data_IF_742187975698
#
_entry.id   IF_742187975698
#
_cell.length_a   1.000
_cell.length_b   1.000
_cell.length_c   1.000
_cell.angle_alpha   90.00
_cell.angle_beta   90.00
_cell.angle_gamma   90.00
#
_symmetry.space_group_name_H-M   'P 1'
#
loop_
_entity.id
_entity.type
_entity.pdbx_description
1 polymer ?
#
# COMPACT_ATOMS: atom_id res chain seq x y z
N UNK A 1 9.97 -34.37 -4.87
CA UNK A 1 8.67 -33.61 -5.02
C UNK A 1 8.55 -32.41 -5.08
N UNK A 2 7.60 -31.82 -5.99
CA UNK A 2 7.15 -30.47 -6.40
C UNK A 2 7.12 -29.72 -5.18
N UNK A 3 8.49 -28.70 -5.30
CA UNK A 3 8.17 -27.41 -4.66
C UNK A 3 6.98 -26.74 -4.62
N UNK A 4 5.91 -27.10 -3.93
CA UNK A 4 4.30 -25.95 -3.79
C UNK A 4 5.30 -24.43 -3.49
N UNK A 5 4.53 -23.69 -3.91
CA UNK A 5 4.65 -22.08 -3.55
C UNK A 5 3.16 -21.53 -3.08
N UNK A 6 3.92 -20.63 -2.28
CA UNK A 6 2.06 -19.68 -1.66
C UNK A 6 2.23 -18.44 -2.55
N UNK A 7 1.23 -18.09 -2.97
CA UNK A 7 1.23 -16.64 -3.83
C UNK A 7 1.71 -15.15 -3.34
N UNK A 8 2.55 -15.35 -4.01
CA UNK A 8 4.15 -14.22 -3.61
C UNK A 8 2.76 -12.73 -3.22
N UNK A 9 1.68 -12.33 -4.21
CA UNK A 9 1.21 -11.35 -4.41
C UNK A 9 -0.29 -11.35 -3.05
N UNK A 10 -0.87 -12.32 -2.70
CA UNK A 10 -1.63 -12.11 -1.39
C UNK A 10 -1.51 -13.24 -0.58
N UNK A 11 -0.92 -14.27 -0.73
CA UNK A 11 -0.30 -15.61 0.51
C UNK A 11 -1.61 -16.34 0.57
N UNK A 12 -2.46 -16.15 -0.37
CA UNK A 12 -3.91 -17.40 -0.02
C UNK A 12 -4.23 -18.56 -0.69
N UNK A 13 -3.46 -18.78 -1.79
CA UNK A 13 -3.30 -19.52 -2.97
C UNK A 13 -2.15 -20.09 -2.55
N UNK A 14 -1.70 -21.58 -2.90
CA UNK A 14 -0.73 -22.87 -2.59
C UNK A 14 -1.06 -23.26 -4.14
N UNK A 15 0.27 -23.00 -5.31
CA UNK A 15 0.75 -23.85 -6.14
C UNK A 15 0.90 -24.85 -6.05
N UNK A 16 0.85 -25.54 -6.74
CA UNK A 16 1.22 -27.05 -7.03
C UNK A 16 2.84 -27.43 -7.38
N UNK A 17 3.40 -26.57 -8.07
CA UNK A 17 4.63 -26.23 -8.33
C UNK A 17 4.87 -25.05 -8.34
N UNK A 18 6.42 -24.78 -8.65
CA UNK A 18 7.03 -23.16 -9.16
C UNK A 18 6.59 -23.21 -10.45
N UNK A 19 6.20 -21.88 -11.40
CA UNK A 19 5.95 -21.87 -12.74
C UNK A 19 5.28 -22.39 -13.17
N UNK A 20 4.13 -22.93 -12.62
CA UNK A 20 2.85 -23.71 -13.33
C UNK A 20 2.36 -22.72 -13.89
N UNK A 21 2.07 -21.34 -13.74
CA UNK A 21 1.14 -20.98 -14.59
C UNK A 21 -0.05 -20.75 -14.28
N UNK A 22 -0.36 -21.27 -13.32
CA UNK A 22 -1.71 -21.23 -12.75
C UNK A 22 -1.65 -19.41 -12.06
N UNK A 23 -3.15 -19.36 -12.05
CA UNK A 23 -3.66 -17.82 -11.91
C UNK A 23 -4.11 -18.35 -10.31
N UNK A 24 -3.99 -17.33 -9.65
CA UNK A 24 -4.50 -16.87 -7.93
C UNK A 24 -5.55 -16.52 -8.00
N UNK A 25 -6.57 -17.24 -7.88
CA UNK A 25 -7.67 -17.12 -7.76
C UNK A 25 -8.51 -15.77 -7.15
N UNK A 26 -7.64 -15.32 -5.75
CA UNK A 26 -7.95 -14.03 -5.15
C UNK A 26 -7.23 -12.92 -5.41
N UNK A 27 -6.09 -12.68 -6.50
CA UNK A 27 -5.34 -11.96 -6.67
C UNK A 27 -5.17 -11.68 -7.97
N UNK A 28 -5.17 -12.47 -8.76
CA UNK A 28 -5.07 -12.88 -10.19
C UNK A 28 -3.57 -12.57 -10.36
N UNK A 29 -2.73 -12.95 -9.61
CA UNK A 29 -1.28 -12.94 -9.86
C UNK A 29 -1.25 -14.62 -10.66
N UNK A 30 -0.77 -14.75 -11.56
CA UNK A 30 -0.19 -15.71 -12.30
C UNK A 30 1.59 -16.35 -11.73
N UNK A 31 1.37 -17.43 -11.67
CA UNK A 31 2.47 -18.18 -10.72
C UNK A 31 3.50 -18.33 -12.43
N UNK A 32 4.23 -17.12 -12.52
CA UNK A 32 5.42 -17.46 -13.35
C UNK A 32 6.75 -16.65 -12.38
N UNK A 33 7.87 -17.13 -13.22
CA UNK A 33 9.45 -16.76 -12.38
C UNK A 33 9.32 -15.76 -12.98
N UNK A 34 9.11 -14.54 -13.51
CA UNK A 34 8.84 -12.95 -13.71
C UNK A 34 8.42 -12.31 -12.68
N UNK A 35 9.09 -11.55 -12.26
CA UNK A 35 8.11 -10.66 -10.99
C UNK A 35 8.38 -9.39 -11.54
N UNK A 36 8.87 -9.18 -13.20
CA UNK A 36 9.30 -8.14 -13.41
C UNK A 36 8.17 -7.89 -14.57
N UNK A 37 8.20 -6.75 -14.89
CA UNK A 37 7.69 -6.27 -16.19
C UNK A 37 8.16 -6.80 -17.93
N UNK A 38 7.38 -7.59 -18.33
CA UNK A 38 7.58 -8.26 -19.32
C UNK A 38 7.59 -9.83 -19.03
N UNK A 39 6.88 -10.34 -17.97
CA UNK A 39 6.29 -11.89 -17.65
C UNK A 39 5.06 -11.71 -17.96
N UNK A 40 4.05 -12.56 -17.41
CA UNK A 40 2.77 -13.09 -17.70
C UNK A 40 1.60 -12.21 -16.63
N UNK A 41 2.38 -11.46 -15.74
CA UNK A 41 1.69 -10.62 -14.88
C UNK A 41 1.67 -8.98 -15.72
N UNK A 42 0.61 -8.66 -15.90
CA UNK A 42 0.75 -7.36 -16.30
C UNK A 42 1.38 -5.88 -15.51
N UNK A 43 1.33 -6.03 -14.11
CA UNK A 43 2.09 -5.33 -13.06
C UNK A 43 2.72 -5.99 -12.51
N UNK A 44 4.04 -5.06 -11.60
CA UNK A 44 4.62 -5.59 -10.77
C UNK A 44 4.11 -6.52 -9.30
N UNK A 45 5.00 -7.10 -9.14
CA UNK A 45 4.55 -7.86 -8.21
C UNK A 45 3.75 -6.94 -6.48
N UNK A 46 4.52 -5.70 -6.34
CA UNK A 46 3.96 -4.60 -5.43
C UNK A 46 2.62 -4.06 -5.83
N UNK A 47 2.41 -3.89 -7.29
CA UNK A 47 1.01 -3.21 -7.70
C UNK A 47 0.17 -3.99 -7.38
N UNK A 48 0.31 -5.70 -7.36
CA UNK A 48 -0.41 -6.69 -7.29
C UNK A 48 -0.76 -6.52 -6.16
N UNK A 49 0.22 -6.62 -4.68
CA UNK A 49 -0.04 -6.83 -3.83
C UNK A 49 -1.06 -5.09 -3.10
N UNK A 50 -0.83 -4.34 -3.48
CA UNK A 50 -1.29 -2.80 -2.98
C UNK A 50 -2.53 -3.24 -3.84
N UNK A 51 -2.99 -3.27 -4.80
CA UNK A 51 -4.86 -3.37 -5.80
C UNK A 51 -5.07 -4.34 -4.83
N UNK A 52 -4.41 -5.62 -4.48
CA UNK A 52 -5.01 -6.69 -3.30
C UNK A 52 -5.56 -6.24 -2.29
N UNK A 53 -4.59 -5.45 -1.74
CA UNK A 53 -5.41 -4.82 -0.36
C UNK A 53 -6.49 -3.80 -0.31
N UNK A 54 -6.23 -2.88 -1.33
CA UNK A 54 -7.25 -1.98 -1.32
C UNK A 54 -8.69 -2.53 -1.94
N UNK A 55 -8.75 -3.81 -2.66
CA UNK A 55 -9.85 -4.60 -2.87
C UNK A 55 -10.62 -4.97 -1.58
N UNK A 56 -9.62 -5.85 -1.04
CA UNK A 56 -10.76 -6.33 0.35
C UNK A 56 -10.36 -5.38 1.74
N UNK A 57 -9.91 -4.26 1.58
CA UNK A 57 -10.78 -3.13 2.31
C UNK A 57 -11.89 -2.37 1.68
N UNK A 58 -12.00 -2.40 0.60
CA UNK A 58 -12.84 -1.51 -0.24
C UNK A 58 -14.25 -3.42 -0.03
N UNK A 59 -13.79 -3.77 0.00
CA UNK A 59 -14.81 -5.77 -0.33
C UNK A 59 -14.19 -6.29 0.62
N UNK A 60 -14.48 -6.90 2.03
CA UNK A 60 -13.86 -7.86 2.47
C UNK A 60 -14.13 -9.24 2.18
N UNK A 61 -15.29 -9.74 1.01
CA UNK A 61 -15.37 -10.28 0.04
C UNK A 61 -15.03 -10.62 -0.98
N UNK A 62 -13.91 -9.36 -1.46
CA UNK A 62 -13.14 -9.69 -2.87
C UNK A 62 -12.39 -10.94 -3.31
N UNK A 63 -12.74 -11.58 -4.34
CA UNK A 63 -11.89 -12.80 -4.74
C UNK A 63 -12.08 -12.13 -6.77
N UNK A 64 -10.61 -11.93 -7.16
CA UNK A 64 -10.73 -12.00 -8.00
C UNK A 64 -11.45 -12.41 -9.40
N UNK A 65 -11.62 -13.78 -9.10
CA UNK A 65 -11.74 -15.11 -9.97
C UNK A 65 -13.54 -14.41 -10.42
N UNK A 66 -13.81 -14.21 -9.46
CA UNK A 66 -15.54 -13.56 -9.48
C UNK A 66 -15.59 -12.08 -9.72
N UNK A 67 -15.14 -11.38 -9.48
CA UNK A 67 -14.93 -9.76 -9.07
C UNK A 67 -13.47 -8.95 -10.36
N UNK A 68 -12.71 -9.95 -10.87
CA UNK A 68 -12.34 -9.05 -12.00
C UNK A 68 -11.52 -8.24 -11.18
N UNK A 69 -10.96 -6.70 -12.27
CA UNK A 69 -9.97 -5.74 -11.54
C UNK A 69 -11.11 -4.52 -11.82
N UNK A 70 -11.73 -4.46 -10.76
CA UNK A 70 -12.94 -3.35 -11.12
C UNK A 70 -11.56 -1.71 -10.61
N UNK A 71 -12.12 -0.72 -11.47
CA UNK A 71 -11.72 0.40 -11.86
C UNK A 71 -11.81 1.21 -10.40
N UNK A 72 -10.62 2.11 -9.96
CA UNK A 72 -10.40 2.47 -8.65
C UNK A 72 -10.91 4.03 -8.62
N UNK A 73 -11.67 4.41 -8.44
CA UNK A 73 -11.90 6.38 -8.41
C UNK A 73 -10.34 7.05 -7.43
N UNK A 74 -9.65 7.54 -8.11
CA UNK A 74 -8.55 8.06 -7.01
C UNK A 74 -8.87 8.73 -5.54
N UNK A 75 -10.55 9.05 -4.97
CA UNK A 75 -11.05 8.85 -4.42
C UNK A 75 -10.68 7.73 -3.46
N UNK A 76 -11.23 6.50 -3.87
CA UNK A 76 -11.16 4.90 -3.16
C UNK A 76 -9.58 4.76 -2.90
N UNK A 77 -8.57 5.32 -3.88
CA UNK A 77 -7.58 4.95 -3.71
C UNK A 77 -6.85 5.75 -2.39
N UNK A 78 -6.77 7.30 -2.39
CA UNK A 78 -6.63 7.67 -1.83
C UNK A 78 -7.15 7.59 0.02
N UNK A 79 -8.06 7.07 0.25
CA UNK A 79 -8.96 6.89 1.23
C UNK A 79 -8.40 5.11 2.11
N UNK A 80 -7.67 4.18 1.20
CA UNK A 80 -6.97 3.14 1.77
C UNK A 80 -5.70 3.99 1.92
N UNK A 81 -4.82 4.64 1.76
CA UNK A 81 -3.69 4.92 2.13
C UNK A 81 -4.04 6.17 3.23
N UNK A 82 -4.65 7.24 3.63
CA UNK A 82 -5.01 7.83 4.76
C UNK A 82 -4.99 6.83 5.76
N UNK A 83 -5.47 5.99 6.07
CA UNK A 83 -5.84 5.01 7.43
C UNK A 83 -4.21 5.59 8.09
N UNK A 84 -2.98 5.45 7.02
CA UNK A 84 -2.09 5.49 7.96
C UNK A 84 -1.26 6.64 7.95
N UNK A 85 -2.17 7.58 8.07
CA UNK A 85 -1.45 8.99 8.64
C UNK A 85 -2.25 9.29 9.69
N UNK A 86 -2.99 8.42 10.72
CA UNK A 86 -3.52 8.95 12.16
C UNK A 86 -3.12 7.77 12.53
N UNK A 87 -2.84 8.51 14.58
CA UNK A 87 -2.61 6.69 14.77
C UNK A 87 -0.79 6.30 14.70
N UNK A 88 -0.15 6.94 14.11
CA UNK A 88 0.79 6.51 13.31
C UNK A 88 2.52 6.17 14.00
N UNK A 89 2.26 6.67 15.09
CA UNK A 89 3.75 6.80 16.02
C UNK A 89 4.76 5.61 15.52
N UNK A 90 3.97 4.10 15.75
CA UNK A 90 4.67 2.96 15.80
C UNK A 90 5.41 2.67 14.67
N UNK A 91 4.50 2.80 13.34
CA UNK A 91 4.63 2.81 11.75
C UNK A 91 6.11 4.07 11.56
N UNK A 92 5.55 5.48 11.89
CA UNK A 92 7.11 6.15 12.41
C UNK A 92 8.49 5.90 12.14
N UNK A 93 8.24 5.49 13.66
CA UNK A 93 9.50 5.04 14.82
C UNK A 93 9.84 3.72 13.55
N UNK A 94 9.26 2.41 12.34
CA UNK A 94 9.75 1.68 11.84
C UNK A 94 10.18 2.22 10.64
N UNK A 95 9.91 3.55 10.16
CA UNK A 95 10.04 3.89 8.80
C UNK A 95 11.47 4.23 8.56
N UNK A 96 11.83 4.49 7.66
CA UNK A 96 13.15 5.13 6.99
C UNK A 96 12.54 6.44 6.99
N UNK A 97 11.42 6.76 5.74
CA UNK A 97 11.10 8.00 5.36
C UNK A 97 9.67 7.98 6.07
N UNK A 98 9.57 9.89 5.64
CA UNK A 98 7.45 9.93 5.42
C UNK A 98 7.57 10.91 4.33
N UNK A 99 6.24 10.90 3.75
CA UNK A 99 5.83 11.78 3.25
C UNK A 99 4.86 12.87 3.83
N UNK A 100 4.96 14.05 3.79
CA UNK A 100 3.72 14.85 4.17
C UNK A 100 3.11 15.47 2.64
N UNK A 101 1.76 14.68 2.99
CA UNK A 101 0.91 14.77 1.90
C UNK A 101 0.08 16.39 1.56
N UNK A 102 0.18 16.98 2.55
CA UNK A 102 -0.07 18.11 2.28
C UNK A 102 0.87 19.53 1.85
N UNK A 103 2.54 19.56 2.38
CA UNK A 103 3.43 20.07 1.89
C UNK A 103 4.20 19.58 1.01
N UNK A 104 3.81 18.12 0.55
CA UNK A 104 4.56 17.24 -0.64
C UNK A 104 5.94 16.72 -0.24
N UNK A 105 6.72 16.77 0.97
CA UNK A 105 7.77 17.06 0.98
C UNK A 105 7.74 15.08 1.64
N UNK A 106 9.44 14.80 1.43
CA UNK A 106 9.63 13.18 1.49
C UNK A 106 10.99 13.49 2.03
N UNK A 107 10.52 13.09 3.71
CA UNK A 107 12.13 12.96 4.52
C UNK A 107 12.76 12.24 5.33
N UNK A 108 13.51 12.19 6.47
CA UNK A 108 13.95 11.50 7.20
C UNK A 108 12.48 11.20 8.19
N UNK A 109 12.31 9.97 8.91
CA UNK A 109 11.34 9.57 9.46
C UNK A 109 12.12 10.36 11.30
N UNK A 110 13.42 10.63 11.18
CA UNK A 110 13.80 10.73 12.35
C UNK A 110 13.44 12.16 13.04
N UNK A 111 13.41 12.68 11.88
CA UNK A 111 13.07 14.75 11.83
C UNK A 111 11.98 15.35 12.41
N UNK A 112 10.74 13.95 12.76
CA UNK A 112 9.30 14.21 13.27
C UNK A 112 10.21 13.90 14.29
N UNK A 113 10.99 13.17 15.19
CA UNK A 113 11.15 12.74 16.86
C UNK A 113 10.35 13.08 18.01
N UNK A 114 9.54 14.51 18.11
CA UNK A 114 8.58 15.15 18.89
C UNK A 114 7.59 15.62 18.96
N UNK A 115 7.62 15.54 17.31
CA UNK A 115 6.55 16.14 16.62
C UNK A 115 5.18 15.58 16.27
N UNK A 116 4.35 14.83 17.63
CA UNK A 116 3.00 13.79 17.73
C UNK A 116 2.00 14.94 18.30
N UNK A 117 1.03 14.53 18.22
CA UNK A 117 -0.03 14.79 18.64
C UNK A 117 -1.16 13.67 19.31
N UNK A 118 -1.85 13.67 20.73
CA UNK A 118 -2.59 12.74 20.96
C UNK A 118 -3.60 12.84 19.90
N UNK A 119 -3.90 11.10 20.12
CA UNK A 119 -5.22 10.90 18.72
C UNK A 119 -6.58 9.87 19.96
N UNK A 120 -7.25 9.42 19.39
CA UNK A 120 -8.19 8.37 20.54
C UNK A 120 -7.63 7.15 20.36
N UNK A 121 -7.01 6.74 19.70
CA UNK A 121 -5.64 5.29 19.00
C UNK A 121 -4.64 5.40 19.56
N UNK A 122 -3.70 6.76 19.91
CA UNK A 122 -2.46 6.82 20.34
C UNK A 122 -1.60 7.52 19.81
N UNK A 123 -0.75 8.09 19.16
CA UNK A 123 -0.04 9.23 18.73
C UNK A 123 0.05 9.57 17.15
N UNK A 124 -0.48 10.71 16.56
CA UNK A 124 -0.47 10.75 15.33
C UNK A 124 0.77 12.06 15.04
N UNK A 125 1.79 11.51 13.87
CA UNK A 125 2.63 12.58 13.66
C UNK A 125 2.41 13.77 13.02
N UNK A 126 3.17 14.68 13.20
CA UNK A 126 2.87 15.88 12.55
C UNK A 126 3.96 16.83 11.62
N UNK A 127 3.44 17.16 10.78
CA UNK A 127 5.17 17.29 10.03
C UNK A 127 5.42 18.64 10.22
N UNK A 128 6.71 18.32 10.92
CA UNK A 128 7.93 19.28 11.05
C UNK A 128 7.98 20.81 10.46
N UNK A 129 7.94 20.42 9.17
CA UNK A 129 7.60 21.59 8.43
C UNK A 129 6.29 22.29 8.07
N UNK A 130 5.39 21.87 7.75
CA UNK A 130 4.00 22.86 7.64
C UNK A 130 3.21 22.53 8.81
N UNK A 131 3.90 21.60 9.97
CA UNK A 131 2.46 21.67 11.03
C UNK A 131 1.38 21.12 11.03
N UNK A 132 1.35 19.85 10.06
CA UNK A 132 -0.20 19.58 9.70
C UNK A 132 -0.13 17.91 9.74
N UNK A 133 -0.98 17.22 10.53
CA UNK A 133 -0.96 15.94 10.58
C UNK A 133 -1.06 14.77 9.47
N UNK A 134 -0.71 15.05 8.13
CA UNK A 134 -0.76 14.21 7.10
C UNK A 134 0.32 13.95 6.81
N UNK A 135 0.80 12.89 7.56
CA UNK A 135 2.24 12.23 7.64
C UNK A 135 1.93 10.63 7.01
N UNK A 136 2.53 10.00 6.48
CA UNK A 136 2.51 8.63 5.58
C UNK A 136 4.08 7.99 5.95
N UNK A 137 3.83 7.39 6.47
CA UNK A 137 5.50 6.40 7.13
C UNK A 137 5.63 5.23 5.77
N UNK A 138 6.55 5.44 5.50
CA UNK A 138 7.29 4.22 4.23
C UNK A 138 7.71 2.62 4.23
N UNK A 139 6.77 2.37 5.88
CA UNK A 139 7.09 0.93 6.37
C UNK A 139 5.41 0.29 5.57
N UNK A 140 4.66 1.37 5.70
CA UNK A 140 3.04 0.81 5.28
C UNK A 140 2.79 1.13 3.89
N UNK A 141 3.57 2.46 3.39
CA UNK A 141 3.29 2.95 2.25
C UNK A 141 4.28 3.31 1.25
N UNK A 142 4.34 2.88 -0.11
CA UNK A 142 5.13 3.55 -0.97
C UNK A 142 5.24 4.62 -1.76
N UNK A 143 5.91 5.50 -1.03
CA UNK A 143 6.01 7.28 -0.90
C UNK A 143 6.43 7.51 -2.31
N UNK A 144 5.77 7.95 -3.10
CA UNK A 144 6.16 8.43 -4.31
C UNK A 144 5.57 10.40 -4.53
N UNK A 145 6.13 11.03 -5.30
CA UNK A 145 5.55 12.69 -5.27
C UNK A 145 4.11 12.54 -5.87
N UNK A 146 4.03 11.05 -6.71
CA UNK A 146 2.66 11.39 -7.53
C UNK A 146 1.61 11.45 -6.83
N UNK A 147 1.85 10.21 -5.61
CA UNK A 147 0.73 9.49 -4.60
C UNK A 147 0.58 11.09 -3.72
N UNK A 148 1.69 11.76 -3.25
CA UNK A 148 1.59 12.74 -2.13
C UNK A 148 0.81 13.80 -3.33
N UNK A 149 0.57 14.01 -4.36
CA UNK A 149 -0.21 14.78 -5.22
C UNK A 149 -1.14 14.32 -5.91
N UNK A 150 -1.84 12.87 -5.45
CA UNK A 150 -2.90 12.63 -5.38
C UNK A 150 -3.68 12.85 -4.28
N UNK A 151 -3.15 12.75 -3.07
CA UNK A 151 -3.40 12.49 -1.60
C UNK A 151 -4.01 14.02 -1.45
N UNK A 152 -2.84 14.89 -1.50
CA UNK A 152 -3.26 16.61 -1.56
C UNK A 152 -4.66 16.90 -2.61
N UNK A 153 -4.99 16.61 -4.27
CA UNK A 153 -5.61 16.77 -4.38
C UNK A 153 -7.08 16.29 -3.76
N UNK A 154 -7.32 15.06 -2.97
CA UNK A 154 -8.64 14.27 -2.46
C UNK A 154 -9.24 15.20 -1.29
N UNK A 155 -7.79 15.71 -0.67
CA UNK A 155 -8.11 15.92 1.03
C UNK A 155 -8.13 17.35 1.17
N UNK A 156 -7.49 18.32 0.66
CA UNK A 156 -7.18 19.73 0.41
C UNK A 156 -7.58 20.45 -0.45
N UNK A 157 -8.07 20.11 -1.68
CA UNK A 157 -8.83 20.60 -2.62
C UNK A 157 -10.57 20.48 -3.06
#
# INVERSE_FOLDING_TARGET
MPNKSICPACGKTEFQKECDYDICKYCGWENDDFFEEGGANTLSLIDYKNRYQIYIYLNPKYIWKTNGYPELTAEEYCTYWHQYSTSNQENVLLSNKCGCFFCKKIFDSKLISEHYINDKNGKTAVCPFCGVDSILPDNKVDISPDLLEAMYKVWFE
#
